data_IF_014198432625
#
_entry.id   IF_014198432625
#
_cell.length_a   1.000
_cell.length_b   1.000
_cell.length_c   1.000
_cell.angle_alpha   90.00
_cell.angle_beta   90.00
_cell.angle_gamma   90.00
#
_symmetry.space_group_name_H-M   'P 1'
#
loop_
_entity.id
_entity.type
_entity.pdbx_description
1 polymer ?
#
# COMPACT_ATOMS: atom_id res chain seq x y z
N UNK A 1 -29.40 -1.63 -8.06
CA UNK A 1 -28.36 -1.97 -7.59
C UNK A 1 -28.11 -3.67 -7.91
N UNK A 2 -26.69 -3.63 -8.08
CA UNK A 2 -26.09 -4.72 -8.60
C UNK A 2 -25.86 -5.12 -10.21
N UNK A 3 -24.64 -4.64 -10.34
CA UNK A 3 -23.86 -5.04 -11.90
C UNK A 3 -22.38 -5.39 -11.41
N UNK A 4 -21.76 -5.76 -10.47
CA UNK A 4 -20.80 -6.46 -10.66
C UNK A 4 -20.53 -7.44 -11.84
N UNK A 5 -20.63 -7.25 -12.89
CA UNK A 5 -20.17 -7.85 -14.22
C UNK A 5 -18.82 -8.67 -14.16
N UNK A 6 -18.96 -10.02 -13.98
CA UNK A 6 -18.01 -10.95 -13.65
C UNK A 6 -17.33 -11.25 -14.85
N UNK A 7 -17.81 -11.33 -16.01
CA UNK A 7 -16.49 -10.86 -17.39
C UNK A 7 -15.56 -9.48 -17.43
N UNK A 8 -16.54 -8.61 -16.40
CA UNK A 8 -15.56 -7.60 -16.88
C UNK A 8 -14.15 -7.36 -15.80
N UNK A 9 -14.32 -8.54 -14.66
CA UNK A 9 -13.51 -9.11 -13.35
C UNK A 9 -12.71 -9.83 -14.50
N UNK A 10 -13.37 -11.04 -15.41
CA UNK A 10 -12.72 -11.79 -15.77
C UNK A 10 -11.73 -11.33 -16.84
N UNK A 11 -11.69 -10.60 -18.01
CA UNK A 11 -11.02 -10.03 -18.38
C UNK A 11 -9.65 -9.42 -17.61
N UNK A 12 -10.41 -8.37 -16.83
CA UNK A 12 -9.54 -7.81 -16.50
C UNK A 12 -8.06 -8.91 -15.31
N UNK A 13 -9.06 -10.05 -14.93
CA UNK A 13 -7.81 -10.76 -13.92
C UNK A 13 -6.90 -11.66 -15.09
N UNK A 14 -7.33 -12.19 -16.87
CA UNK A 14 -6.78 -12.62 -17.55
C UNK A 14 -5.07 -11.44 -18.20
N UNK A 15 -5.54 -10.53 -18.31
CA UNK A 15 -4.89 -9.29 -18.59
C UNK A 15 -3.68 -9.04 -16.98
N UNK A 16 -4.18 -9.01 -15.78
CA UNK A 16 -3.11 -9.17 -14.40
C UNK A 16 -2.91 -10.04 -14.41
N UNK A 17 -3.42 -11.13 -14.77
CA UNK A 17 -2.35 -12.31 -14.19
C UNK A 17 -1.51 -12.54 -15.24
N UNK A 18 -1.29 -12.41 -16.50
CA UNK A 18 -0.12 -12.47 -17.23
C UNK A 18 1.58 -10.69 -16.88
N UNK A 19 1.08 -10.48 -16.04
CA UNK A 19 2.41 -9.73 -15.11
C UNK A 19 2.84 -10.52 -14.22
N UNK A 20 1.92 -11.39 -13.45
CA UNK A 20 2.35 -11.82 -12.26
C UNK A 20 3.03 -13.37 -12.85
N UNK A 21 3.47 -13.65 -14.12
CA UNK A 21 3.63 -14.55 -15.00
C UNK A 21 4.74 -14.84 -16.15
N UNK A 22 4.76 -13.40 -15.92
CA UNK A 22 5.87 -13.41 -17.31
C UNK A 22 7.46 -13.19 -17.05
N UNK A 23 8.28 -13.36 -17.44
CA UNK A 23 10.27 -13.85 -16.43
C UNK A 23 10.43 -12.83 -15.25
N UNK A 24 9.66 -11.97 -15.25
CA UNK A 24 10.19 -11.06 -13.48
C UNK A 24 9.39 -11.36 -12.27
N UNK A 25 8.58 -12.80 -12.44
CA UNK A 25 7.61 -13.03 -11.45
C UNK A 25 8.36 -12.80 -10.16
N UNK A 26 9.67 -13.26 -10.10
CA UNK A 26 10.03 -13.29 -8.36
C UNK A 26 10.11 -11.61 -7.98
N UNK A 27 10.69 -10.67 -9.08
CA UNK A 27 11.03 -9.39 -8.73
C UNK A 27 9.56 -8.55 -8.38
N UNK A 28 8.26 -8.60 -9.30
CA UNK A 28 7.06 -8.87 -9.01
C UNK A 28 6.56 -9.06 -7.36
N UNK A 29 6.43 -10.20 -7.08
CA UNK A 29 6.02 -10.73 -6.07
C UNK A 29 6.73 -10.30 -4.88
N UNK A 30 8.34 -10.22 -4.87
CA UNK A 30 8.63 -9.85 -3.70
C UNK A 30 8.39 -8.54 -3.23
N UNK A 31 7.92 -7.53 -4.53
CA UNK A 31 7.92 -5.87 -4.22
C UNK A 31 6.15 -6.14 -3.48
N UNK A 32 5.12 -6.66 -4.20
CA UNK A 32 4.25 -7.44 -3.30
C UNK A 32 4.25 -7.67 -2.33
N UNK A 33 4.86 -8.27 -1.66
CA UNK A 33 4.95 -8.63 -0.30
C UNK A 33 5.81 -7.77 0.15
N UNK A 34 6.42 -6.83 0.21
CA UNK A 34 7.09 -5.90 0.64
C UNK A 34 5.64 -4.96 0.74
N UNK A 35 5.29 -4.63 -0.14
CA UNK A 35 4.06 -4.07 0.21
C UNK A 35 3.64 -4.47 1.01
N UNK A 36 2.59 -5.67 1.26
CA UNK A 36 1.86 -6.12 2.30
C UNK A 36 2.47 -6.10 3.41
N UNK A 37 3.65 -6.37 3.48
CA UNK A 37 4.48 -6.10 4.95
C UNK A 37 4.29 -4.94 5.56
N UNK A 38 4.56 -3.99 4.72
CA UNK A 38 4.23 -3.01 4.69
C UNK A 38 3.05 -2.19 5.54
N UNK A 39 2.23 -2.73 4.57
CA UNK A 39 0.38 -2.07 5.03
C UNK A 39 0.04 -2.57 6.38
N UNK A 40 0.41 -4.11 6.73
CA UNK A 40 -0.13 -4.68 7.79
C UNK A 40 1.08 -3.86 8.83
N UNK A 41 2.30 -3.66 8.65
CA UNK A 41 3.20 -2.64 9.65
C UNK A 41 2.46 -1.24 9.72
N UNK A 42 1.94 -0.59 8.92
CA UNK A 42 1.17 0.80 8.94
C UNK A 42 0.05 0.46 9.57
N UNK A 43 -1.10 -0.38 9.46
CA UNK A 43 -2.30 -0.26 9.51
C UNK A 43 -1.93 -0.60 11.46
N UNK A 44 -1.09 -1.99 11.49
CA UNK A 44 -1.04 -1.88 13.34
C UNK A 44 -0.21 -0.79 14.01
N UNK A 45 0.47 -0.10 13.49
CA UNK A 45 0.93 0.87 14.14
C UNK A 45 0.00 1.75 14.23
N UNK A 46 -1.26 2.36 12.79
CA UNK A 46 -2.19 3.10 13.42
C UNK A 46 -3.06 2.69 14.25
N UNK A 47 -3.44 1.63 14.68
CA UNK A 47 -4.56 0.89 15.86
C UNK A 47 -3.71 1.12 16.65
N UNK A 48 -2.49 0.82 16.66
CA UNK A 48 -1.92 0.98 18.09
C UNK A 48 -1.68 2.33 18.97
N UNK A 49 -1.50 3.16 17.73
CA UNK A 49 -1.59 4.82 18.01
C UNK A 49 -3.26 5.16 18.21
N UNK A 50 -4.01 4.70 17.72
CA UNK A 50 -5.35 5.12 18.07
C UNK A 50 -5.64 4.51 19.29
N UNK A 51 -5.43 3.22 19.76
CA UNK A 51 -5.84 2.88 21.25
C UNK A 51 -4.86 3.77 22.05
N UNK A 52 -3.73 4.29 22.12
CA UNK A 52 -3.12 5.02 22.82
C UNK A 52 -3.41 6.48 22.98
N UNK A 53 -4.05 7.24 22.21
CA UNK A 53 -4.87 8.25 22.32
C UNK A 53 -5.94 8.54 22.88
N UNK A 54 -6.51 7.80 23.58
CA UNK A 54 -7.28 7.07 24.99
C UNK A 54 -6.77 8.17 26.05
N UNK A 55 -5.21 6.75 26.25
CA UNK A 55 -4.70 6.52 27.63
C UNK A 55 -3.92 8.02 27.69
N UNK A 56 -3.75 9.02 26.76
CA UNK A 56 -3.27 10.09 26.60
C UNK A 56 -4.02 11.03 27.33
N UNK A 57 -5.69 10.76 26.83
CA UNK A 57 -6.69 11.63 27.10
C UNK A 57 -7.36 11.45 28.83
N UNK A 58 -7.07 10.13 28.84
CA UNK A 58 -7.48 9.88 30.34
C UNK A 58 -6.23 10.16 31.44
N UNK A 59 -5.34 9.62 31.11
CA UNK A 59 -3.91 10.54 32.31
C UNK A 59 -4.12 12.24 32.04
N UNK A 60 -4.51 12.74 31.06
CA UNK A 60 -4.34 14.17 31.63
C UNK A 60 -5.76 14.87 32.34
N UNK A 61 -6.83 13.97 31.98
CA UNK A 61 -8.20 14.05 33.02
C UNK A 61 -7.90 13.68 34.33
N UNK A 62 -7.05 12.89 34.87
CA UNK A 62 -6.67 12.20 36.37
C UNK A 62 -5.87 13.44 36.72
N UNK A 63 -5.43 14.29 36.10
CA UNK A 63 -3.89 15.80 36.69
C UNK A 63 -2.56 14.72 37.12
N UNK A 64 -2.05 14.11 36.72
CA UNK A 64 -1.34 12.51 37.00
C UNK A 64 -0.21 13.29 36.43
N UNK A 65 0.38 14.53 36.68
CA UNK A 65 1.90 15.37 35.85
C UNK A 65 3.08 14.16 35.78
N UNK A 66 3.11 12.79 36.66
CA UNK A 66 4.15 11.96 36.11
C UNK A 66 4.10 11.18 34.72
N UNK A 67 2.58 10.72 34.73
CA UNK A 67 2.31 9.48 33.80
C UNK A 67 1.80 10.54 32.66
N UNK A 68 1.40 11.66 32.76
CA UNK A 68 1.44 12.92 31.49
C UNK A 68 3.03 12.94 30.92
N UNK A 69 3.55 12.99 31.82
CA UNK A 69 5.37 13.32 30.54
C UNK A 69 5.32 11.96 29.89
N UNK A 70 5.72 10.68 30.73
CA UNK A 70 5.71 9.24 30.74
C UNK A 70 4.96 9.30 29.59
N UNK A 71 3.85 9.36 28.91
CA UNK A 71 2.95 9.20 27.79
C UNK A 71 3.42 10.03 26.78
N UNK A 72 3.56 11.48 27.26
CA UNK A 72 4.49 12.24 26.01
C UNK A 72 5.72 11.58 24.98
N UNK A 73 6.71 11.55 25.95
CA UNK A 73 7.82 10.77 25.59
C UNK A 73 7.35 9.49 24.59
N UNK A 74 6.47 8.60 25.06
CA UNK A 74 6.37 7.93 24.33
C UNK A 74 5.64 8.01 22.94
N UNK A 75 4.60 8.45 23.09
CA UNK A 75 4.12 9.59 21.68
C UNK A 75 4.89 9.71 20.99
N UNK A 76 6.40 10.36 21.22
CA UNK A 76 7.05 11.08 20.63
C UNK A 76 7.68 9.90 19.57
N UNK A 77 8.48 8.40 21.25
CA UNK A 77 8.78 8.15 19.87
C UNK A 77 8.54 7.42 19.12
N UNK A 78 7.05 6.98 19.48
CA UNK A 78 6.30 5.95 18.45
C UNK A 78 5.67 7.40 16.92
N UNK A 79 6.00 8.39 17.47
CA UNK A 79 5.72 9.32 15.90
C UNK A 79 7.04 9.47 15.04
N UNK A 80 8.55 9.57 15.54
CA UNK A 80 9.99 9.28 15.39
C UNK A 80 9.67 7.64 14.31
N UNK A 81 9.09 6.93 15.04
CA UNK A 81 9.34 5.48 14.59
C UNK A 81 8.00 5.18 12.91
N UNK A 82 7.21 6.23 13.42
CA UNK A 82 5.84 5.80 12.36
C UNK A 82 5.86 6.49 11.11
N UNK A 83 6.47 8.02 11.14
CA UNK A 83 7.14 9.22 10.22
C UNK A 83 8.05 7.85 8.86
N UNK A 84 8.81 7.01 9.49
CA UNK A 84 9.80 6.41 8.35
C UNK A 84 9.43 5.07 7.82
N UNK A 85 8.09 4.52 8.55
CA UNK A 85 7.52 3.38 8.27
C UNK A 85 6.02 3.75 7.00
N UNK A 86 5.27 4.98 7.64
CA UNK A 86 4.87 5.77 6.30
C UNK A 86 5.38 5.90 5.16
N UNK A 87 6.19 6.67 4.81
CA UNK A 87 7.43 7.02 4.37
C UNK A 87 7.50 5.65 3.10
N UNK A 88 8.18 4.65 4.03
CA UNK A 88 8.68 3.43 3.39
C UNK A 88 7.50 2.42 2.27
N UNK A 89 6.07 2.82 3.22
CA UNK A 89 5.02 1.73 2.90
C UNK A 89 4.67 2.77 1.57
N UNK A 90 4.55 4.21 1.31
CA UNK A 90 3.99 4.94 0.59
C UNK A 90 5.21 4.75 -0.65
N UNK A 91 6.15 4.86 -0.85
CA UNK A 91 7.26 4.63 -1.74
C UNK A 91 7.18 2.96 -2.08
N UNK A 92 7.30 2.03 -1.37
CA UNK A 92 6.88 0.75 -1.81
C UNK A 92 5.74 0.54 -2.82
N UNK A 93 4.33 1.18 -2.32
CA UNK A 93 3.47 1.16 -2.92
C UNK A 93 3.24 1.68 -4.32
N UNK A 94 3.90 2.98 -4.16
CA UNK A 94 4.34 4.21 -5.77
C UNK A 94 5.19 3.46 -6.80
N UNK A 95 6.23 2.56 -5.87
CA UNK A 95 7.02 2.22 -6.94
C UNK A 95 6.43 0.60 -7.86
N UNK A 96 5.97 0.08 -7.49
CA UNK A 96 4.81 -1.30 -7.56
C UNK A 96 3.74 -0.35 -8.62
N UNK A 97 3.26 0.32 -8.02
CA UNK A 97 1.84 0.99 -9.06
C UNK A 97 2.81 1.48 -10.46
N UNK A 98 3.78 2.31 -9.68
CA UNK A 98 5.14 2.76 -11.28
C UNK A 98 5.15 1.80 -12.45
N UNK A 99 5.56 0.37 -11.47
CA UNK A 99 5.97 -0.85 -12.60
C UNK A 99 4.84 -1.38 -13.33
N UNK A 100 3.79 -1.40 -12.62
CA UNK A 100 2.13 -1.79 -13.46
C UNK A 100 2.02 -1.36 -14.17
N UNK A 101 2.22 0.17 -13.87
CA UNK A 101 2.07 1.21 -15.06
C UNK A 101 2.48 1.29 -16.65
N UNK A 102 3.82 1.02 -16.26
CA UNK A 102 4.85 0.78 -17.51
C UNK A 102 4.43 -0.31 -18.01
N UNK A 103 4.47 -2.01 -17.18
CA UNK A 103 3.99 -2.81 -18.04
C UNK A 103 2.83 -3.14 -18.77
N UNK A 104 2.00 -2.25 -18.10
CA UNK A 104 0.25 -1.97 -18.84
C UNK A 104 0.76 -1.25 -20.16
N UNK A 105 1.22 -0.65 -19.97
CA UNK A 105 1.60 0.89 -21.15
C UNK A 105 2.03 -0.03 -22.55
N UNK A 106 3.28 -0.91 -22.31
CA UNK A 106 4.16 -1.29 -22.71
C UNK A 106 3.70 -2.49 -23.83
N UNK A 107 2.83 -2.99 -23.03
CA UNK A 107 1.52 -4.41 -23.57
C UNK A 107 0.76 -3.39 -24.32
N UNK A 108 0.11 -2.80 -24.09
CA UNK A 108 -1.03 -1.95 -24.96
C UNK A 108 -0.10 -1.56 -26.13
N UNK A 109 0.83 -0.56 -25.88
CA UNK A 109 1.18 0.24 -27.40
C UNK A 109 2.38 -0.92 -28.14
N UNK A 110 2.54 -2.13 -27.84
CA UNK A 110 3.36 -3.02 -28.60
C UNK A 110 2.16 -3.95 -29.37
N UNK A 111 0.91 -3.96 -28.84
CA UNK A 111 -0.63 -4.79 -28.87
C UNK A 111 -1.24 -3.84 -30.32
N UNK A 112 -0.94 -2.90 -30.07
CA UNK A 112 -1.78 -1.34 -31.09
C UNK A 112 -0.56 -0.97 -32.29
N UNK A 113 0.57 -0.92 -32.26
CA UNK A 113 1.58 -0.85 -33.06
C UNK A 113 1.64 -2.57 -33.87
N UNK A 114 1.58 -3.45 -33.53
CA UNK A 114 1.45 -5.04 -33.63
C UNK A 114 0.88 -5.35 -34.59
N UNK A 115 0.05 -4.74 -34.67
CA UNK A 115 -1.42 -5.41 -35.64
C UNK A 115 -1.70 -4.59 -36.67
N UNK A 116 -0.99 -3.49 -37.06
CA UNK A 116 -1.36 -2.50 -38.00
C UNK A 116 -2.91 -1.79 -37.92
N UNK A 117 -2.75 -1.93 -36.81
CA UNK A 117 -4.20 -1.53 -36.70
C UNK A 117 -4.32 -0.14 -36.99
N UNK A 118 -3.59 0.75 -37.25
CA UNK A 118 -3.22 1.77 -37.37
C UNK A 118 -3.95 2.66 -38.64
N UNK A 119 -4.10 1.43 -39.60
CA UNK A 119 -4.44 1.67 -40.91
C UNK A 119 -6.14 1.19 -41.14
N UNK A 120 -6.73 0.69 -40.64
CA UNK A 120 -7.93 0.46 -40.13
C UNK A 120 -8.86 1.59 -39.43
#
# INVERSE_FOLDING_TARGET
MDRLNLQVFQQFWAIAKSYWSGDEKWYARGLLLGVVLFLLAYTGLSVLLNNKRGVLISALSAQDEPRFWQTVIIFLAVLVIYAPLLAGYTYLRDRLSLQWRRWLTERFVNRYFGDRAYYQ
#
